data_IF_862903325961
#
_entry.id   IF_862903325961
#
_cell.length_a   1.000
_cell.length_b   1.000
_cell.length_c   1.000
_cell.angle_alpha   90.00
_cell.angle_beta   90.00
_cell.angle_gamma   90.00
#
_symmetry.space_group_name_H-M   'P 1'
#
loop_
_entity.id
_entity.type
_entity.pdbx_description
1 polymer ?
#
# COMPACT_ATOMS: atom_id res chain seq x y z
N UNK A 1 -16.50 4.98 41.73
CA UNK A 1 -15.75 6.59 40.88
C UNK A 1 -14.94 6.30 40.00
N UNK A 2 -15.39 6.70 38.24
CA UNK A 2 -14.39 6.68 37.46
C UNK A 2 -14.03 7.54 36.85
N UNK A 3 -11.98 7.29 36.90
CA UNK A 3 -11.82 8.32 36.91
C UNK A 3 -11.59 8.37 35.15
N UNK A 4 -12.26 9.69 34.45
CA UNK A 4 -11.76 9.49 33.33
C UNK A 4 -10.48 10.22 32.98
N UNK A 5 -9.10 9.44 31.91
CA UNK A 5 -8.00 9.86 31.63
C UNK A 5 -8.57 11.13 30.31
N UNK A 6 -8.30 12.02 30.69
CA UNK A 6 -8.24 13.26 29.17
C UNK A 6 -6.87 13.27 28.27
N UNK A 7 -6.54 12.23 27.36
CA UNK A 7 -5.62 12.51 26.56
C UNK A 7 -5.72 13.81 25.80
N UNK A 8 -4.58 14.25 26.14
CA UNK A 8 -4.31 15.82 25.50
C UNK A 8 -3.86 15.65 24.21
N UNK A 9 -4.37 15.78 23.00
CA UNK A 9 -4.07 16.06 21.60
C UNK A 9 -3.10 16.58 21.14
N UNK A 10 -2.36 16.26 21.10
CA UNK A 10 -0.42 16.97 20.86
C UNK A 10 -1.02 17.71 19.39
N UNK A 11 -0.89 18.54 19.48
CA UNK A 11 -1.43 20.26 18.10
C UNK A 11 0.79 19.83 17.35
N UNK A 12 0.49 19.10 16.61
CA UNK A 12 1.73 19.58 15.52
C UNK A 12 1.86 20.81 15.18
N UNK A 13 2.78 21.41 15.51
CA UNK A 13 3.14 22.42 14.99
C UNK A 13 3.94 22.73 13.59
N UNK A 14 3.20 22.59 12.30
CA UNK A 14 3.87 22.68 11.23
C UNK A 14 5.06 23.65 11.26
N UNK A 15 6.18 22.81 11.55
CA UNK A 15 7.42 23.20 11.30
C UNK A 15 7.50 23.75 9.70
N UNK A 16 8.09 25.13 9.51
CA UNK A 16 8.41 25.76 8.29
C UNK A 16 9.54 25.00 8.00
N UNK A 17 9.56 24.76 6.80
CA UNK A 17 11.24 24.21 6.05
C UNK A 17 12.16 25.22 6.40
N UNK A 18 13.16 24.71 7.81
CA UNK A 18 14.51 25.61 7.43
C UNK A 18 14.88 26.14 6.20
N UNK A 19 14.56 25.77 4.99
CA UNK A 19 15.49 26.11 4.09
C UNK A 19 14.39 27.99 3.55
N UNK A 20 12.78 27.78 3.57
CA UNK A 20 12.50 28.72 3.07
C UNK A 20 12.38 30.17 4.41
N UNK A 21 12.35 29.75 5.59
CA UNK A 21 13.27 30.86 6.79
C UNK A 21 14.36 31.54 6.38
N UNK A 22 15.53 30.95 5.49
CA UNK A 22 16.55 31.46 5.26
C UNK A 22 16.73 32.35 4.66
N UNK A 23 16.37 31.72 3.38
CA UNK A 23 16.11 32.78 1.77
C UNK A 23 14.93 33.86 2.37
N UNK A 24 14.00 34.12 3.36
CA UNK A 24 13.66 35.49 3.79
C UNK A 24 14.40 35.99 5.02
N UNK A 25 15.66 35.60 5.51
CA UNK A 25 16.53 36.06 5.97
C UNK A 25 17.42 37.08 5.17
N UNK A 26 18.03 35.95 4.45
CA UNK A 26 19.36 36.17 3.31
C UNK A 26 18.50 37.69 2.19
N UNK A 27 17.18 38.11 1.39
CA UNK A 27 16.47 38.47 0.92
C UNK A 27 16.88 40.42 1.85
N UNK A 28 16.09 39.96 3.29
CA UNK A 28 16.12 40.82 3.86
C UNK A 28 17.58 41.41 4.09
N UNK A 29 18.30 40.85 4.09
CA UNK A 29 19.73 41.57 4.53
C UNK A 29 20.57 41.86 3.61
N UNK A 30 20.08 41.47 2.30
CA UNK A 30 20.44 41.74 1.11
C UNK A 30 19.44 43.27 0.87
N UNK A 31 18.40 43.42 0.93
CA UNK A 31 17.88 44.81 0.81
C UNK A 31 18.26 45.94 1.98
N UNK A 32 18.45 45.49 2.98
CA UNK A 32 18.95 46.14 4.16
C UNK A 32 20.23 46.38 4.07
N UNK A 33 21.43 45.94 3.26
CA UNK A 33 22.42 46.62 2.80
C UNK A 33 22.85 46.88 1.25
N UNK A 34 21.63 47.06 0.47
CA UNK A 34 21.37 47.41 -0.82
C UNK A 34 20.87 49.27 -0.49
N UNK A 35 19.74 49.37 0.55
CA UNK A 35 18.98 50.56 0.86
C UNK A 35 20.47 51.09 1.61
N UNK A 36 21.42 50.87 2.90
CA UNK A 36 22.82 51.14 3.23
C UNK A 36 23.91 51.76 2.40
N UNK A 37 24.11 50.84 0.99
CA UNK A 37 24.46 51.70 -0.06
C UNK A 37 24.09 52.58 -0.50
N UNK A 38 22.82 52.98 -1.28
CA UNK A 38 22.23 53.76 -1.51
C UNK A 38 22.33 55.16 -0.62
N UNK A 39 22.14 55.31 0.49
CA UNK A 39 22.42 55.99 1.58
C UNK A 39 24.04 56.47 1.67
N UNK A 40 24.86 55.60 1.11
CA UNK A 40 26.42 56.05 1.45
C UNK A 40 27.11 56.57 0.60
N UNK A 41 26.98 55.90 -1.13
CA UNK A 41 27.78 55.46 -1.88
C UNK A 41 28.13 56.70 -2.63
N UNK A 42 29.45 57.57 -2.86
CA UNK A 42 29.95 58.27 -3.87
C UNK A 42 29.25 57.79 -5.07
N UNK A 43 28.78 58.83 -6.10
CA UNK A 43 28.13 58.56 -7.64
C UNK A 43 29.56 58.27 -8.00
N UNK A 44 30.75 58.08 -8.06
CA UNK A 44 31.51 58.00 -8.95
C UNK A 44 32.42 56.66 -8.72
N UNK A 45 31.74 55.44 -7.70
CA UNK A 45 32.05 54.00 -7.81
C UNK A 45 31.01 53.18 -7.45
N UNK A 46 29.83 53.02 -8.50
CA UNK A 46 29.28 51.90 -8.07
C UNK A 46 30.09 50.86 -7.92
N UNK A 47 29.73 49.78 -6.86
CA UNK A 47 30.15 48.42 -6.45
C UNK A 47 28.51 47.54 -7.69
N UNK A 48 29.39 46.52 -7.96
CA UNK A 48 28.97 45.27 -8.81
C UNK A 48 27.93 44.52 -7.93
N UNK A 49 26.68 44.62 -8.14
CA UNK A 49 25.84 44.07 -7.00
C UNK A 49 25.64 43.07 -7.70
N UNK A 50 25.71 42.43 -8.87
CA UNK A 50 25.45 41.91 -10.33
C UNK A 50 25.70 39.83 -10.12
N UNK A 51 26.83 40.34 -8.81
CA UNK A 51 27.09 38.52 -8.34
C UNK A 51 26.01 37.84 -7.24
N UNK A 52 25.98 38.89 -6.56
CA UNK A 52 24.43 38.62 -5.11
C UNK A 52 22.96 38.61 -6.07
N UNK A 53 22.73 39.20 -7.23
CA UNK A 53 21.49 39.49 -7.58
C UNK A 53 21.51 37.97 -8.70
N UNK A 54 22.48 37.74 -9.14
CA UNK A 54 22.38 36.17 -9.92
C UNK A 54 22.31 34.56 -8.76
N UNK A 55 23.20 35.06 -7.48
CA UNK A 55 22.86 34.11 -6.26
C UNK A 55 21.06 34.14 -6.02
N UNK A 56 20.96 35.29 -5.69
CA UNK A 56 19.54 35.21 -5.20
C UNK A 56 18.11 34.96 -6.35
N UNK A 57 18.54 35.15 -7.63
CA UNK A 57 17.76 34.23 -8.67
C UNK A 57 18.23 32.64 -8.67
N UNK A 58 19.48 32.14 -8.26
CA UNK A 58 19.58 30.75 -7.98
C UNK A 58 18.91 30.35 -7.14
N UNK A 59 18.57 30.47 -6.12
CA UNK A 59 18.12 30.27 -4.88
C UNK A 59 16.49 30.49 -4.94
N UNK A 60 15.80 31.65 -5.10
CA UNK A 60 14.38 31.64 -5.83
C UNK A 60 13.92 30.14 -6.67
N UNK A 61 14.77 30.04 -7.86
CA UNK A 61 14.78 28.94 -8.51
C UNK A 61 14.60 27.57 -8.13
N UNK A 62 15.58 27.42 -6.91
CA UNK A 62 15.50 25.82 -6.27
C UNK A 62 14.43 26.40 -5.44
N UNK A 63 14.05 27.28 -4.65
CA UNK A 63 12.66 27.61 -3.77
C UNK A 63 11.63 27.47 -4.79
N UNK A 64 11.48 27.56 -5.72
CA UNK A 64 10.60 27.45 -6.60
C UNK A 64 10.32 25.58 -7.16
N UNK A 65 11.06 25.08 -6.84
CA UNK A 65 11.25 23.39 -7.39
C UNK A 65 10.90 22.97 -5.92
N UNK A 66 11.60 23.40 -4.56
CA UNK A 66 11.11 23.01 -3.42
C UNK A 66 9.44 23.46 -3.41
N UNK A 67 9.04 24.17 -3.73
CA UNK A 67 7.44 24.25 -3.58
C UNK A 67 6.81 23.80 -4.81
N UNK A 68 7.39 23.06 -5.53
CA UNK A 68 6.57 22.81 -6.80
C UNK A 68 6.15 20.96 -6.39
N UNK A 69 7.58 20.81 -5.52
CA UNK A 69 7.68 19.12 -4.92
C UNK A 69 6.69 19.06 -4.16
N UNK A 70 6.77 20.30 -2.57
CA UNK A 70 5.60 20.83 -1.65
C UNK A 70 4.27 20.35 -2.32
N UNK A 71 3.85 21.10 -3.24
CA UNK A 71 2.46 21.16 -4.02
C UNK A 71 2.01 19.50 -4.70
N UNK A 72 2.99 19.14 -5.24
CA UNK A 72 3.03 17.13 -5.55
C UNK A 72 3.05 16.85 -4.88
N UNK A 73 3.42 16.65 -3.75
CA UNK A 73 3.22 16.18 -2.46
C UNK A 73 1.86 15.98 -1.61
N UNK A 74 1.36 17.10 -1.54
CA UNK A 74 0.30 17.64 -1.04
C UNK A 74 -1.04 17.07 -2.23
N UNK A 75 -0.78 17.51 -3.50
CA UNK A 75 -1.70 16.13 -4.83
C UNK A 75 -1.93 15.10 -4.59
N UNK A 76 -0.80 14.38 -4.13
CA UNK A 76 -0.75 13.01 -4.09
C UNK A 76 -0.91 12.69 -2.93
N UNK A 77 -0.97 13.03 -1.35
CA UNK A 77 -1.75 13.13 -0.24
C UNK A 77 -2.91 13.20 -0.65
N UNK A 78 -3.99 13.82 -1.15
CA UNK A 78 -5.45 13.96 -1.04
C UNK A 78 -5.93 13.29 -2.24
N UNK A 79 -5.08 12.77 -3.38
CA UNK A 79 -5.57 11.83 -3.86
C UNK A 79 -5.45 10.50 -3.32
N UNK A 80 -4.54 10.08 -2.50
CA UNK A 80 -4.77 9.04 -1.36
C UNK A 80 -5.75 8.98 -0.85
N UNK A 81 -6.19 10.22 -0.08
CA UNK A 81 -7.71 10.25 0.84
C UNK A 81 -8.51 10.13 -0.01
N UNK A 82 -9.03 10.37 -0.86
CA UNK A 82 -9.87 10.21 -1.93
C UNK A 82 -9.94 8.41 -2.54
N UNK A 83 -9.03 7.67 -2.76
CA UNK A 83 -8.80 6.25 -3.08
C UNK A 83 -9.05 5.79 -1.48
N UNK A 84 -8.69 6.22 -0.17
CA UNK A 84 -9.36 5.26 0.74
C UNK A 84 -10.58 5.45 0.97
N UNK A 85 -11.22 6.52 0.65
CA UNK A 85 -12.78 7.05 1.00
C UNK A 85 -13.52 6.11 0.02
N UNK A 86 -12.71 5.58 -1.35
CA UNK A 86 -13.45 5.17 -2.44
C UNK A 86 -13.77 3.63 -1.90
N UNK A 87 -12.53 3.29 -1.60
CA UNK A 87 -12.49 1.87 -1.18
C UNK A 87 -12.50 1.21 0.39
N UNK A 88 -12.95 2.30 0.74
CA UNK A 88 -13.80 2.17 2.08
C UNK A 88 -15.48 1.08 2.00
N UNK A 89 -15.94 1.71 0.53
CA UNK A 89 -17.23 1.04 -0.17
C UNK A 89 -17.16 -0.51 0.30
N UNK A 90 -15.65 -1.09 -0.10
CA UNK A 90 -15.32 -2.36 -0.42
C UNK A 90 -15.72 -3.16 0.96
N UNK A 91 -15.34 -2.79 2.33
CA UNK A 91 -15.61 -3.13 3.48
C UNK A 91 -17.07 -3.98 3.27
N UNK A 92 -16.75 -5.10 3.98
CA UNK A 92 -18.00 -5.95 3.79
C UNK A 92 -18.57 -7.03 2.90
N UNK A 93 -17.79 -6.30 1.14
CA UNK A 93 -17.95 -7.25 -0.01
C UNK A 93 -16.93 -8.48 -0.01
N UNK A 94 -17.44 -9.12 -0.99
CA UNK A 94 -16.59 -10.82 -1.32
C UNK A 94 -16.17 -9.97 -2.25
N UNK A 95 -14.29 -10.15 -2.56
CA UNK A 95 -13.36 -10.11 -3.34
C UNK A 95 -12.79 -10.83 -3.58
N UNK A 96 -11.91 -10.99 -5.11
CA UNK A 96 -11.23 -11.86 -5.69
C UNK A 96 -9.62 -11.05 -5.62
N UNK A 97 -8.90 -11.59 -4.98
CA UNK A 97 -7.38 -11.75 -5.86
C UNK A 97 -6.48 -12.01 -6.26
N UNK A 98 -5.74 -12.13 -7.17
CA UNK A 98 -4.53 -12.37 -7.99
C UNK A 98 -3.40 -12.87 -7.12
N UNK A 99 -3.74 -13.59 -6.24
CA UNK A 99 -3.03 -14.51 -5.07
C UNK A 99 -3.22 -15.97 -4.83
N UNK A 100 -2.41 -16.66 -4.68
CA UNK A 100 -2.55 -17.73 -3.86
C UNK A 100 -2.33 -18.47 -2.46
N UNK A 101 -2.55 -17.12 -1.82
CA UNK A 101 -2.78 -16.58 -0.69
C UNK A 101 -3.60 -16.19 -0.31
N UNK A 102 -4.23 -17.15 0.79
CA UNK A 102 -5.77 -16.60 1.48
C UNK A 102 -5.36 -16.43 3.11
N UNK A 103 -6.24 -15.87 3.74
CA UNK A 103 -6.48 -15.35 4.94
C UNK A 103 -7.69 -16.62 5.62
N UNK A 104 -6.87 -17.03 6.70
CA UNK A 104 -7.64 -18.28 7.74
C UNK A 104 -8.14 -17.46 9.21
N UNK A 105 -9.76 -17.38 9.34
CA UNK A 105 -9.98 -16.85 10.84
C UNK A 105 -10.38 -17.91 11.13
N UNK A 106 -10.44 -17.80 12.63
CA UNK A 106 -11.77 -18.63 13.78
C UNK A 106 -13.03 -18.74 13.29
N UNK A 107 -13.58 -17.87 12.53
CA UNK A 107 -14.95 -18.18 12.06
C UNK A 107 -14.83 -18.10 10.66
N UNK A 108 -13.93 -18.34 9.68
CA UNK A 108 -13.89 -17.87 7.93
C UNK A 108 -12.72 -18.99 7.49
N UNK A 109 -13.16 -19.84 6.73
CA UNK A 109 -12.34 -20.39 6.01
C UNK A 109 -11.39 -20.12 5.45
N UNK A 110 -10.02 -20.19 4.76
CA UNK A 110 -9.02 -19.75 3.97
C UNK A 110 -10.14 -20.24 2.55
N UNK A 111 -10.33 -19.59 1.48
CA UNK A 111 -11.32 -19.81 0.35
C UNK A 111 -9.90 -19.69 -0.74
N UNK A 112 -10.11 -19.83 -2.16
CA UNK A 112 -9.79 -19.85 -3.45
C UNK A 112 -10.60 -20.28 -4.26
N UNK A 113 -10.74 -19.77 -5.35
CA UNK A 113 -11.74 -20.35 -7.20
C UNK A 113 -9.82 -20.40 -7.34
N UNK A 114 -10.13 -21.53 -8.33
CA UNK A 114 -9.39 -21.91 -9.28
C UNK A 114 -9.49 -22.54 -10.86
N UNK A 115 -9.02 -22.56 -11.32
CA UNK A 115 -9.21 -22.76 -13.25
C UNK A 115 -8.14 -23.87 -13.92
N UNK A 116 -8.02 -24.54 -13.97
CA UNK A 116 -7.24 -25.25 -15.01
C UNK A 116 -7.31 -25.28 -16.28
N UNK A 117 -6.10 -24.96 -17.09
CA UNK A 117 -5.88 -24.54 -18.49
C UNK A 117 -6.22 -25.92 -19.02
N UNK A 118 -7.35 -26.69 -19.26
CA UNK A 118 -7.24 -27.64 -19.44
C UNK A 118 -8.10 -28.67 -18.85
N UNK A 119 -8.27 -29.95 -19.71
CA UNK A 119 -8.41 -31.40 -18.98
C UNK A 119 -7.87 -31.67 -17.61
N UNK A 120 -8.63 -32.26 -16.85
CA UNK A 120 -7.75 -32.38 -15.41
C UNK A 120 -8.60 -33.91 -15.08
N UNK A 121 -7.80 -35.05 -14.92
CA UNK A 121 -8.20 -36.23 -14.38
C UNK A 121 -8.27 -36.32 -13.31
N UNK A 122 -6.75 -35.66 -12.48
CA UNK A 122 -6.37 -35.39 -11.12
C UNK A 122 -5.80 -33.78 -10.72
N UNK A 123 -6.56 -34.00 -9.23
CA UNK A 123 -6.42 -32.57 -8.55
C UNK A 123 -5.98 -32.69 -7.34
N UNK A 124 -4.71 -31.94 -7.04
CA UNK A 124 -4.18 -32.30 -5.75
C UNK A 124 -3.60 -31.30 -5.22
N UNK A 125 -4.67 -30.47 -4.03
CA UNK A 125 -4.17 -29.20 -3.12
C UNK A 125 -3.16 -29.42 -2.04
N UNK A 126 -2.22 -28.83 -1.72
CA UNK A 126 -1.40 -28.80 -0.91
C UNK A 126 -1.96 -27.19 -0.24
N UNK A 127 -1.53 -27.20 1.07
CA UNK A 127 -2.21 -25.92 1.94
C UNK A 127 -0.54 -25.60 2.66
N UNK A 128 -0.22 -24.37 2.30
CA UNK A 128 1.41 -24.47 2.69
C UNK A 128 1.41 -23.08 4.21
N UNK A 129 1.78 -23.08 5.50
CA UNK A 129 1.42 -21.92 6.00
C UNK A 129 3.00 -21.14 5.60
N UNK A 130 3.06 -20.14 6.34
CA UNK A 130 3.57 -18.90 6.05
C UNK A 130 5.31 -19.33 6.13
N UNK A 131 5.95 -19.84 7.37
CA UNK A 131 6.87 -20.39 7.28
C UNK A 131 7.57 -21.46 6.43
N UNK A 132 6.57 -22.06 5.27
CA UNK A 132 6.65 -22.92 4.56
C UNK A 132 6.56 -24.43 4.37
N UNK A 133 6.12 -24.50 5.85
CA UNK A 133 5.06 -26.13 6.57
C UNK A 133 4.39 -26.38 5.79
N UNK A 134 4.37 -27.94 5.24
CA UNK A 134 2.82 -28.23 4.45
C UNK A 134 1.94 -28.38 5.70
N UNK A 135 0.70 -28.03 5.66
CA UNK A 135 -0.30 -28.30 6.80
C UNK A 135 -1.42 -28.74 6.32
N UNK A 136 -1.99 -29.18 4.98
CA UNK A 136 -2.33 -29.91 4.60
C UNK A 136 -2.41 -30.33 3.68
N UNK A 137 -2.76 -31.78 2.22
CA UNK A 137 -2.84 -32.56 1.37
C UNK A 137 -3.84 -33.12 1.52
N UNK A 138 -4.46 -32.93 0.05
CA UNK A 138 -6.24 -33.64 -0.06
C UNK A 138 -6.10 -33.40 -1.54
N UNK A 139 -6.65 -34.59 -2.17
CA UNK A 139 -7.46 -34.30 -3.38
C UNK A 139 -8.53 -33.44 -3.79
N UNK A 140 -8.52 -32.91 -4.87
CA UNK A 140 -9.91 -32.13 -4.99
C UNK A 140 -10.79 -32.37 -6.49
N UNK A 141 -11.74 -32.74 -6.12
CA UNK A 141 -12.66 -32.85 -7.65
C UNK A 141 -12.07 -32.74 -8.71
N UNK A 142 -12.15 -33.69 -9.72
CA UNK A 142 -11.37 -32.95 -10.91
C UNK A 142 -12.17 -33.15 -12.19
N UNK A 143 -13.67 -33.50 -11.70
CA UNK A 143 -14.95 -33.33 -12.43
C UNK A 143 -14.84 -31.95 -13.62
N UNK A 144 -14.76 -31.12 -12.64
CA UNK A 144 -14.97 -29.39 -13.45
C UNK A 144 -13.43 -28.98 -13.49
N UNK A 145 -12.96 -28.21 -14.62
CA UNK A 145 -11.73 -27.89 -14.72
C UNK A 145 -11.59 -26.75 -13.73
N UNK A 146 -12.72 -25.93 -13.34
CA UNK A 146 -12.46 -24.60 -12.80
C UNK A 146 -13.68 -25.01 -11.42
N UNK A 147 -13.17 -24.28 -9.89
CA UNK A 147 -13.78 -24.51 -9.07
C UNK A 147 -13.02 -23.55 -7.83
N UNK A 148 -13.90 -23.80 -7.11
CA UNK A 148 -13.73 -23.32 -5.30
C UNK A 148 -12.98 -24.28 -4.53
N UNK A 149 -11.89 -23.85 -4.09
CA UNK A 149 -11.57 -24.89 -2.63
C UNK A 149 -11.52 -24.01 -1.86
N UNK A 150 -12.16 -24.73 -0.58
CA UNK A 150 -12.07 -24.14 1.48
C UNK A 150 -11.26 -25.00 1.73
N UNK A 151 -10.48 -24.26 2.63
CA UNK A 151 -9.80 -25.15 4.07
C UNK A 151 -10.32 -24.26 5.42
N UNK A 152 -10.87 -25.13 5.73
CA UNK A 152 -11.23 -24.95 7.34
C UNK A 152 -10.32 -24.80 8.73
N UNK A 153 -9.00 -25.39 8.25
CA UNK A 153 -7.74 -24.67 9.17
C UNK A 153 -7.64 -26.35 10.03
N UNK A 154 -8.37 -27.56 9.15
CA UNK A 154 -7.72 -28.65 9.75
C UNK A 154 -6.85 -29.30 9.25
N UNK A 155 -5.65 -29.24 10.10
CA UNK A 155 -4.63 -30.14 9.91
C UNK A 155 -4.66 -31.40 9.40
N UNK A 156 -3.37 -32.54 8.55
CA UNK A 156 -3.28 -33.62 8.85
C UNK A 156 -3.43 -34.48 9.74
N UNK A 157 -2.84 -33.95 11.68
CA UNK A 157 -3.35 -34.86 12.20
C UNK A 157 -4.65 -34.33 13.23
N UNK A 158 -5.21 -33.39 12.67
CA UNK A 158 -6.64 -33.69 13.28
C UNK A 158 -7.00 -32.11 14.20
N UNK A 159 -5.66 -31.64 13.98
CA UNK A 159 -5.56 -30.52 15.07
C UNK A 159 -6.25 -29.25 14.23
N UNK A 160 -6.42 -27.69 15.02
CA UNK A 160 -7.04 -26.75 14.06
C UNK A 160 -5.19 -25.94 14.15
N UNK A 161 -5.32 -25.16 13.04
CA UNK A 161 -4.42 -24.41 12.24
C UNK A 161 -4.70 -23.00 13.10
N UNK A 162 -3.78 -22.47 13.67
CA UNK A 162 -4.00 -21.23 13.64
C UNK A 162 -4.26 -20.05 12.70
N UNK A 163 -5.22 -18.48 13.03
CA UNK A 163 -5.34 -17.79 12.24
C UNK A 163 -3.82 -16.96 11.76
N UNK A 164 -4.27 -17.05 10.41
CA UNK A 164 -3.07 -16.24 9.88
C UNK A 164 -3.27 -16.83 8.44
N UNK A 165 -1.96 -16.14 7.43
CA UNK A 165 -1.94 -16.33 6.06
C UNK A 165 -1.57 -17.54 5.74
N UNK A 166 -2.13 -18.77 4.76
CA UNK A 166 -1.63 -19.95 3.99
C UNK A 166 -1.81 -19.83 2.58
N UNK A 167 -1.00 -20.85 2.08
CA UNK A 167 -0.67 -20.45 0.48
C UNK A 167 -1.16 -21.72 -0.15
N UNK A 168 -1.88 -21.79 -1.24
CA UNK A 168 -2.90 -22.95 -1.80
C UNK A 168 -1.76 -23.16 -2.83
N UNK A 169 -1.53 -24.46 -3.14
CA UNK A 169 -0.64 -25.07 -4.30
C UNK A 169 -1.71 -26.18 -5.25
N UNK A 170 -1.97 -25.81 -6.61
CA UNK A 170 -3.22 -26.56 -6.72
C UNK A 170 -1.96 -27.41 -8.67
N UNK A 171 -1.80 -28.94 -7.97
CA UNK A 171 -1.40 -29.29 -9.18
C UNK A 171 -2.48 -30.35 -9.92
N UNK A 172 -2.44 -30.01 -11.60
CA UNK A 172 -3.74 -30.83 -11.81
C UNK A 172 -2.59 -31.66 -12.88
N UNK A 173 -2.85 -32.92 -13.14
CA UNK A 173 -3.07 -34.11 -14.40
C UNK A 173 -3.74 -34.36 -15.03
N UNK A 174 -3.47 -34.59 -16.44
CA UNK A 174 -4.39 -35.23 -17.21
C UNK A 174 -4.46 -36.83 -17.43
N UNK A 175 -5.27 -37.30 -18.21
CA UNK A 175 -5.34 -39.03 -17.83
C UNK A 175 -3.97 -39.58 -18.51
N UNK A 176 -3.17 -38.96 -19.17
CA UNK A 176 -1.88 -39.56 -19.22
C UNK A 176 -0.85 -39.14 -18.23
N UNK A 177 -1.02 -38.36 -17.36
CA UNK A 177 -0.24 -37.79 -16.31
C UNK A 177 0.77 -36.69 -16.44
N UNK A 178 0.68 -36.00 -17.92
CA UNK A 178 1.21 -34.84 -17.84
C UNK A 178 0.49 -33.75 -17.33
N UNK A 179 1.01 -32.64 -17.02
CA UNK A 179 0.80 -31.20 -15.51
C UNK A 179 -0.16 -30.60 -16.61
N UNK A 180 -1.08 -30.33 -16.19
CA UNK A 180 -1.83 -29.60 -16.33
C UNK A 180 -1.98 -28.01 -15.49
N UNK A 181 -1.38 -26.78 -15.98
CA UNK A 181 -1.57 -25.68 -15.17
C UNK A 181 -2.54 -25.28 -14.45
N UNK A 182 -2.66 -25.14 -13.23
CA UNK A 182 -4.22 -24.33 -12.70
C UNK A 182 -3.82 -22.78 -12.00
N UNK A 183 -4.60 -22.26 -12.55
CA UNK A 183 -4.55 -20.80 -11.93
C UNK A 183 -5.57 -20.55 -10.80
N UNK A 184 -4.95 -19.95 -9.54
CA UNK A 184 -5.32 -19.78 -8.18
C UNK A 184 -5.59 -18.70 -7.71
N UNK A 185 -6.54 -17.90 -7.21
CA UNK A 185 -6.98 -16.68 -6.76
C UNK A 185 -7.79 -16.90 -5.74
N UNK A 186 -7.59 -15.91 -5.07
CA UNK A 186 -7.70 -16.17 -3.45
C UNK A 186 -8.84 -15.67 -3.04
N UNK A 187 -10.12 -15.61 -2.64
CA UNK A 187 -11.44 -15.05 -2.26
C UNK A 187 -11.84 -15.21 -0.76
N UNK A 188 -12.48 -13.95 -0.56
CA UNK A 188 -12.62 -13.61 0.87
C UNK A 188 -13.15 -12.10 1.06
N UNK A 189 -14.32 -11.34 1.91
CA UNK A 189 -14.29 -10.45 2.30
C UNK A 189 -13.95 -9.55 3.20
N UNK A 190 -13.77 -8.28 2.46
CA UNK A 190 -13.14 -7.16 2.41
C UNK A 190 -13.69 -6.70 4.30
N UNK A 191 -11.88 -6.52 5.11
CA UNK A 191 -12.92 -6.62 7.13
C UNK A 191 -12.10 -4.62 6.81
N UNK A 192 -10.84 -4.75 6.28
CA UNK A 192 -10.70 -3.14 6.79
C UNK A 192 -9.77 -2.92 5.56
N UNK A 193 -10.10 -1.23 5.44
CA UNK A 193 -9.17 -0.90 3.66
C UNK A 193 -7.92 -0.10 4.50
N UNK A 194 -6.43 -0.09 4.59
CA UNK A 194 -5.74 0.75 4.92
C UNK A 194 -4.92 1.51 3.85
N UNK A 195 -4.20 2.55 4.14
CA UNK A 195 -3.14 2.99 3.21
C UNK A 195 -1.86 3.28 4.11
N UNK A 196 -0.68 2.54 3.45
CA UNK A 196 0.48 2.25 4.10
C UNK A 196 1.71 3.18 2.72
N UNK A 197 2.31 4.43 2.93
CA UNK A 197 3.46 4.58 2.06
C UNK A 197 2.86 4.99 0.96
N UNK A 198 1.43 5.52 1.16
CA UNK A 198 0.77 5.73 -0.37
C UNK A 198 0.08 4.60 -1.21
N UNK A 199 0.36 3.76 -0.44
CA UNK A 199 -0.37 1.94 -1.73
C UNK A 199 -1.50 1.98 -0.75
N UNK A 200 -2.49 1.61 -1.21
CA UNK A 200 -3.64 0.73 -0.94
C UNK A 200 -3.63 -0.44 -0.65
N UNK A 201 -4.13 -0.81 0.33
CA UNK A 201 -4.27 -2.34 0.45
C UNK A 201 -5.29 -2.80 1.46
N UNK A 202 -6.09 -3.91 1.17
CA UNK A 202 -7.12 -4.50 1.48
C UNK A 202 -7.17 -5.88 2.62
N UNK A 203 -7.72 -5.80 4.02
CA UNK A 203 -7.39 -6.95 4.90
C UNK A 203 -8.59 -7.43 4.31
N UNK A 204 -8.40 -8.77 4.07
CA UNK A 204 -9.06 -10.36 4.59
C UNK A 204 -8.99 -11.18 4.67
N UNK A 205 -9.56 -11.67 6.25
CA UNK A 205 -9.75 -13.17 6.97
C UNK A 205 -8.18 -13.02 7.78
N UNK A 206 -7.70 -11.43 7.97
CA UNK A 206 -5.93 -11.74 8.43
C UNK A 206 -5.34 -11.46 7.11
N UNK A 207 -5.24 -11.30 6.01
CA UNK A 207 -4.12 -11.46 5.16
C UNK A 207 -4.52 -10.14 4.34
N UNK A 208 -3.26 -9.49 4.04
CA UNK A 208 -3.40 -8.21 3.38
C UNK A 208 -2.77 -8.54 2.14
N UNK A 209 -3.85 -7.58 1.39
CA UNK A 209 -3.57 -7.42 -0.29
C UNK A 209 -3.11 -6.13 -0.47
N UNK A 210 -2.26 -5.59 -1.34
CA UNK A 210 -2.07 -4.40 -2.05
C UNK A 210 -3.45 -4.41 -2.78
N UNK A 211 -4.28 -3.45 -3.50
CA UNK A 211 -5.21 -3.32 -3.79
C UNK A 211 -5.05 -3.03 -5.62
N UNK A 212 -3.67 -3.52 -5.81
CA UNK A 212 -3.50 -3.91 -7.64
C UNK A 212 -4.01 -5.51 -7.96
N UNK A 213 -3.72 -6.06 -6.72
CA UNK A 213 -4.17 -7.44 -7.04
C UNK A 213 -5.51 -7.92 -7.38
N UNK A 214 -6.71 -6.87 -6.64
CA UNK A 214 -8.05 -7.10 -7.38
C UNK A 214 -8.04 -7.19 -8.65
N UNK A 215 -8.57 -8.59 -8.50
CA UNK A 215 -9.25 -8.81 -10.01
C UNK A 215 -10.95 -8.21 -10.04
N UNK A 216 -11.73 -8.84 -8.96
CA UNK A 216 -12.84 -8.65 -9.06
C UNK A 216 -13.64 -8.12 -7.68
N UNK A 217 -14.73 -7.66 -7.80
CA UNK A 217 -15.87 -7.44 -6.57
C UNK A 217 -17.12 -8.29 -6.85
N UNK A 218 -17.33 -8.90 -5.84
CA UNK A 218 -19.15 -9.78 -5.91
C UNK A 218 -19.37 -9.13 -5.39
N UNK A 219 -20.76 -8.56 -6.29
CA UNK A 219 -22.04 -7.64 -5.66
C UNK A 219 -22.87 -8.31 -4.47
#
# INVERSE_FOLDING_TARGET
MSTITSTAASTAAATSSPASTKLNVDFNMFLKMLTTQMQNQDPLSPMDTSQYTQQLVQYSQVEQSIQQNKTLDSILSSLSGQNLTQASGLIGRQVIFDSAVAGLSADTPASWNYAANGKVSSLVATVTAADGTVVDTRAVDATNATGRFSWDGKLTDGTTAAPGSYTLTLRGSDASGNNVPVTINSVGTVREVQMAGGALSLSVNGSVYPATNLLSIAG
#
